data_IF_070390404305
#
_entry.id   IF_070390404305
#
_cell.length_a   1.000
_cell.length_b   1.000
_cell.length_c   1.000
_cell.angle_alpha   90.00
_cell.angle_beta   90.00
_cell.angle_gamma   90.00
#
_symmetry.space_group_name_H-M   'P 1'
#
loop_
_entity.id
_entity.type
_entity.pdbx_description
1 polymer ?
#
# COMPACT_ATOMS: atom_id res chain seq x y z
N UNK A 1 45.23 -3.60 19.15
CA UNK A 1 44.14 -2.88 18.44
C UNK A 1 43.48 -2.41 19.90
N UNK A 2 43.71 -0.91 20.64
CA UNK A 2 43.01 -0.66 21.47
C UNK A 2 41.64 -0.62 21.40
N UNK A 3 40.85 -1.02 22.87
CA UNK A 3 39.60 -0.96 23.34
C UNK A 3 38.85 -0.20 23.38
N UNK A 4 38.33 0.62 22.57
CA UNK A 4 37.02 1.77 22.64
C UNK A 4 36.55 1.47 23.99
N UNK A 5 36.26 2.45 24.38
CA UNK A 5 35.56 2.82 25.91
C UNK A 5 33.79 2.87 25.66
N UNK A 6 32.94 2.57 26.23
CA UNK A 6 31.84 2.78 25.93
C UNK A 6 31.60 4.19 25.40
N UNK A 7 31.98 4.99 26.00
CA UNK A 7 31.55 6.68 25.80
C UNK A 7 32.34 7.07 24.75
N UNK A 8 32.91 6.01 23.97
CA UNK A 8 33.59 6.55 22.78
C UNK A 8 32.85 5.97 22.06
N UNK A 9 31.96 4.87 22.10
CA UNK A 9 31.31 3.48 21.02
C UNK A 9 29.38 4.43 21.16
N UNK A 10 29.43 4.97 22.34
CA UNK A 10 28.09 5.97 22.37
C UNK A 10 28.29 7.12 21.13
N UNK A 11 29.37 7.70 21.15
CA UNK A 11 29.35 9.12 20.28
C UNK A 11 29.39 8.42 18.83
N UNK A 12 29.95 7.29 18.41
CA UNK A 12 29.97 6.87 17.21
C UNK A 12 29.04 6.32 16.99
N UNK A 13 27.90 5.64 17.76
CA UNK A 13 26.55 5.35 17.59
C UNK A 13 25.69 6.71 16.80
N UNK A 14 25.79 7.87 17.78
CA UNK A 14 25.17 9.08 17.64
C UNK A 14 25.31 9.52 16.59
N UNK A 15 26.75 9.29 15.99
CA UNK A 15 27.12 9.64 14.61
C UNK A 15 26.25 9.27 13.31
N UNK A 16 26.63 7.80 13.83
CA UNK A 16 26.18 6.74 12.65
C UNK A 16 24.56 7.22 12.24
N UNK A 17 24.05 6.65 13.37
CA UNK A 17 22.44 6.66 13.46
C UNK A 17 21.91 8.11 13.04
N UNK A 18 22.55 9.49 13.15
CA UNK A 18 22.06 10.26 12.56
C UNK A 18 22.25 10.60 11.58
N UNK A 19 23.52 10.21 11.28
CA UNK A 19 23.55 9.83 9.67
C UNK A 19 22.63 9.00 8.36
N UNK A 20 22.55 7.60 9.32
CA UNK A 20 21.51 6.70 8.69
C UNK A 20 20.08 7.45 8.54
N UNK A 21 19.21 7.99 9.93
CA UNK A 21 18.22 8.39 9.84
C UNK A 21 17.89 9.55 8.49
N UNK A 22 19.09 10.16 8.86
CA UNK A 22 18.78 11.60 7.56
C UNK A 22 18.21 10.92 6.11
N UNK A 23 18.16 9.85 5.98
CA UNK A 23 17.19 9.58 4.51
C UNK A 23 16.17 9.87 4.53
N UNK A 24 15.50 9.87 5.57
CA UNK A 24 13.98 9.86 5.88
C UNK A 24 13.60 11.41 6.07
N UNK A 25 14.58 12.33 5.85
CA UNK A 25 14.03 14.09 6.04
C UNK A 25 13.20 13.73 4.79
N UNK A 26 13.74 13.20 3.69
CA UNK A 26 12.98 14.00 2.24
C UNK A 26 11.71 13.04 2.21
N UNK A 27 11.22 11.98 2.94
CA UNK A 27 9.84 11.97 3.38
C UNK A 27 9.20 12.22 3.95
N UNK A 28 9.47 13.60 5.06
CA UNK A 28 8.39 14.30 5.82
C UNK A 28 8.35 15.62 4.70
N UNK A 29 8.73 16.23 3.95
CA UNK A 29 8.78 17.15 2.73
C UNK A 29 8.43 16.70 1.34
N UNK A 30 7.51 15.01 1.23
CA UNK A 30 7.48 14.98 0.27
C UNK A 30 5.55 14.93 -0.45
N UNK A 31 5.82 15.41 -1.66
CA UNK A 31 4.41 16.01 -2.26
C UNK A 31 4.08 14.52 -2.89
N UNK A 32 3.88 13.61 -2.19
CA UNK A 32 3.23 12.16 -2.37
C UNK A 32 2.34 12.25 -3.41
N UNK A 33 2.85 11.98 -4.88
CA UNK A 33 1.41 11.38 -5.60
C UNK A 33 0.98 9.64 -5.38
N UNK A 34 -0.53 9.89 -5.72
CA UNK A 34 -1.16 8.88 -5.44
C UNK A 34 -1.72 8.05 -6.64
N UNK A 35 -1.47 7.43 -7.30
CA UNK A 35 -2.46 6.52 -8.70
C UNK A 35 -2.68 5.69 -7.82
N UNK A 36 -4.09 5.29 -7.49
CA UNK A 36 -5.14 4.50 -6.74
C UNK A 36 -5.04 3.60 -8.09
N UNK A 37 -4.96 2.09 -7.21
CA UNK A 37 -4.97 0.90 -8.33
C UNK A 37 -6.27 -0.31 -7.42
N UNK A 38 -6.74 0.34 -6.93
CA UNK A 38 -7.74 -0.54 -5.57
C UNK A 38 -8.89 -1.29 -7.04
N UNK A 39 -8.92 -0.79 -7.62
CA UNK A 39 -9.97 -1.61 -8.69
C UNK A 39 -9.60 -2.36 -9.32
N UNK A 40 -8.40 -2.42 -9.80
CA UNK A 40 -7.82 -3.44 -10.98
C UNK A 40 -6.43 -4.10 -10.31
N UNK A 41 -6.23 -3.94 -8.94
CA UNK A 41 -5.00 -4.62 -8.53
C UNK A 41 -5.93 -5.67 -7.16
N UNK A 42 -6.62 -5.29 -7.07
CA UNK A 42 -7.36 -6.83 -6.02
C UNK A 42 -7.88 -7.66 -6.41
N UNK A 43 -8.61 -7.33 -7.82
CA UNK A 43 -9.18 -8.40 -9.06
C UNK A 43 -8.60 -8.62 -9.44
N UNK A 44 -6.61 -8.45 -9.70
CA UNK A 44 -5.89 -9.95 -9.80
C UNK A 44 -5.50 -10.49 -9.01
N UNK A 45 -5.37 -10.20 -7.04
CA UNK A 45 -5.39 -11.27 -6.14
C UNK A 45 -6.40 -12.21 -5.74
N UNK A 46 -7.64 -11.59 -6.43
CA UNK A 46 -8.48 -12.50 -5.47
C UNK A 46 -9.07 -13.58 -6.07
N UNK A 47 -9.62 -15.18 -5.52
CA UNK A 47 -10.18 -16.04 -5.65
C UNK A 47 -11.81 -15.98 -6.27
N UNK A 48 -12.22 -14.60 -6.24
CA UNK A 48 -13.61 -14.83 -7.07
C UNK A 48 -13.58 -13.16 -7.64
N UNK A 49 -13.89 -13.28 -8.65
CA UNK A 49 -13.89 -11.97 -9.51
C UNK A 49 -14.90 -10.81 -9.14
N UNK A 50 -14.43 -9.61 -9.68
CA UNK A 50 -15.28 -8.36 -9.13
C UNK A 50 -16.66 -8.00 -10.05
N UNK A 51 -17.70 -8.01 -9.48
CA UNK A 51 -18.89 -7.78 -10.01
C UNK A 51 -18.35 -6.28 -10.07
N UNK A 52 -19.46 -5.80 -10.94
CA UNK A 52 -20.02 -4.22 -11.53
C UNK A 52 -20.02 -3.53 -10.02
N UNK A 53 -20.76 -3.70 -9.23
CA UNK A 53 -20.95 -3.44 -8.01
C UNK A 53 -19.83 -3.24 -7.46
N UNK A 54 -19.57 -4.53 -6.75
CA UNK A 54 -17.91 -4.52 -6.12
C UNK A 54 -16.93 -3.35 -7.11
N UNK A 55 -16.79 -2.73 -7.69
CA UNK A 55 -15.85 -2.04 -8.56
C UNK A 55 -16.63 -0.36 -8.37
N UNK A 56 -17.91 -0.44 -7.91
CA UNK A 56 -18.71 0.72 -7.02
C UNK A 56 -18.06 0.98 -5.77
N UNK A 57 -18.47 -0.18 -5.50
CA UNK A 57 -18.03 -0.06 -3.47
C UNK A 57 -17.27 0.55 -3.28
N UNK A 58 -15.66 -0.30 -3.91
CA UNK A 58 -14.12 0.32 -4.19
C UNK A 58 -14.04 1.31 -4.53
N UNK A 59 -14.87 2.04 -5.88
CA UNK A 59 -14.65 3.08 -6.51
C UNK A 59 -15.25 4.30 -4.97
N UNK A 60 -15.96 4.05 -4.48
CA UNK A 60 -17.02 4.75 -3.41
C UNK A 60 -15.81 5.34 -2.22
N UNK A 61 -15.22 3.58 -1.75
CA UNK A 61 -14.32 3.94 -0.84
C UNK A 61 -12.67 4.74 -1.18
N UNK A 62 -12.45 4.59 -2.26
CA UNK A 62 -11.02 5.31 -2.20
C UNK A 62 -11.33 6.42 -2.55
N UNK A 63 -12.72 7.36 -3.26
CA UNK A 63 -12.80 8.70 -3.58
C UNK A 63 -13.06 9.09 -1.96
N UNK A 64 -13.78 8.62 -1.02
CA UNK A 64 -13.83 9.01 0.51
C UNK A 64 -12.06 9.48 0.96
N UNK A 65 -11.04 8.54 0.55
CA UNK A 65 -9.48 8.77 0.77
C UNK A 65 -8.89 10.19 0.00
N UNK A 66 -9.69 10.67 -0.58
CA UNK A 66 -9.41 11.93 -1.71
C UNK A 66 -8.82 11.89 -2.92
N UNK A 67 -8.59 9.96 -3.11
CA UNK A 67 -7.55 10.08 -4.23
C UNK A 67 -8.49 10.41 -5.84
N UNK A 68 -7.67 11.01 -6.49
CA UNK A 68 -7.96 11.89 -7.10
C UNK A 68 -7.55 11.00 -8.56
N UNK A 69 -6.67 10.70 -8.59
CA UNK A 69 -5.99 9.87 -9.29
C UNK A 69 -5.83 8.28 -9.29
N UNK A 70 -7.26 7.74 -10.52
CA UNK A 70 -7.85 6.44 -10.01
C UNK A 70 -7.58 5.33 -11.65
N UNK A 71 -6.64 4.41 -11.31
CA UNK A 71 -7.14 3.14 -12.43
C UNK A 71 -8.22 2.39 -12.68
N UNK A 72 -9.03 2.62 -13.77
CA UNK A 72 -10.28 2.30 -13.46
C UNK A 72 -10.45 0.62 -14.90
N UNK A 73 -9.55 0.71 -15.49
CA UNK A 73 -9.07 -0.50 -16.53
C UNK A 73 -7.91 -0.98 -16.78
N UNK A 74 -7.89 -1.96 -16.94
CA UNK A 74 -6.77 -2.71 -17.90
C UNK A 74 -7.64 -3.68 -19.58
N UNK A 75 -7.76 -2.62 -20.66
CA UNK A 75 -7.87 -3.05 -21.76
C UNK A 75 -7.17 -4.12 -22.23
N UNK A 76 -7.92 -5.12 -23.05
CA UNK A 76 -7.90 -5.94 -23.74
C UNK A 76 -8.54 -6.67 -24.83
N UNK A 77 -8.50 -7.42 -25.62
CA UNK A 77 -9.46 -7.29 -27.08
C UNK A 77 -10.67 -8.35 -26.38
N UNK A 78 -10.99 -8.59 -25.39
CA UNK A 78 -11.73 -9.12 -24.38
C UNK A 78 -12.77 -7.97 -23.81
N UNK A 79 -14.27 -8.22 -23.58
CA UNK A 79 -15.01 -7.32 -23.06
C UNK A 79 -15.23 -7.66 -21.51
N UNK A 80 -14.53 -7.07 -20.76
CA UNK A 80 -14.69 -7.32 -19.50
C UNK A 80 -15.61 -7.01 -18.29
N UNK A 81 -15.41 -6.69 -17.23
CA UNK A 81 -16.53 -5.66 -16.25
C UNK A 81 -16.08 -4.34 -16.15
N UNK A 82 -14.89 -3.75 -16.35
CA UNK A 82 -14.23 -2.96 -16.55
C UNK A 82 -14.97 -2.16 -18.26
N UNK A 83 -14.91 -2.70 -19.16
CA UNK A 83 -15.38 -1.59 -19.96
C UNK A 83 -17.22 -1.31 -19.59
N UNK A 84 -17.47 -2.25 -18.87
CA UNK A 84 -19.08 -1.80 -18.41
C UNK A 84 -18.84 -0.51 -17.17
N UNK A 85 -17.89 -1.10 -16.47
CA UNK A 85 -17.95 0.12 -15.44
C UNK A 85 -17.21 1.17 -15.60
N UNK A 86 -16.36 1.56 -16.80
CA UNK A 86 -15.89 2.47 -17.36
C UNK A 86 -17.21 3.54 -17.88
N UNK A 87 -18.02 2.71 -18.63
CA UNK A 87 -18.87 3.48 -19.41
C UNK A 87 -19.85 4.21 -18.30
N UNK A 88 -20.35 3.63 -17.19
CA UNK A 88 -21.15 3.53 -16.08
C UNK A 88 -20.26 5.06 -14.99
N UNK A 89 -19.37 5.14 -15.04
CA UNK A 89 -18.67 5.81 -14.19
C UNK A 89 -18.63 7.32 -14.83
N UNK A 90 -18.20 7.32 -16.15
CA UNK A 90 -18.36 8.83 -17.13
C UNK A 90 -20.07 9.10 -17.26
N UNK A 91 -20.55 8.30 -17.74
CA UNK A 91 -22.56 8.11 -17.49
C UNK A 91 -22.73 9.45 -16.73
N UNK A 92 -22.23 8.56 -15.38
CA UNK A 92 -22.54 9.58 -13.89
C UNK A 92 -21.81 10.92 -13.83
N UNK A 93 -21.04 11.27 -14.58
CA UNK A 93 -20.37 12.57 -14.76
C UNK A 93 -19.14 12.38 -14.03
N UNK A 94 -18.69 11.63 -13.75
CA UNK A 94 -17.22 11.44 -12.68
C UNK A 94 -16.07 11.78 -14.23
N UNK A 95 -15.28 13.08 -12.80
CA UNK A 95 -14.17 14.11 -13.79
C UNK A 95 -13.58 12.97 -14.79
N UNK A 96 -13.23 12.75 -15.97
CA UNK A 96 -12.11 12.08 -16.64
C UNK A 96 -10.59 12.29 -16.27
N UNK A 97 -10.42 13.56 -16.12
CA UNK A 97 -9.04 14.01 -16.07
C UNK A 97 -8.06 13.33 -14.69
N UNK A 98 -9.12 12.72 -13.86
CA UNK A 98 -8.71 11.60 -12.72
C UNK A 98 -8.83 10.08 -13.08
N UNK A 99 -9.46 9.29 -14.57
CA UNK A 99 -9.14 8.57 -14.32
C UNK A 99 -8.51 7.92 -15.34
N UNK A 100 -8.05 6.98 -14.82
CA UNK A 100 -6.97 5.77 -15.65
C UNK A 100 -6.80 4.92 -16.13
N UNK A 101 -6.37 4.05 -17.86
CA UNK A 101 -6.31 3.07 -17.81
C UNK A 101 -4.91 2.32 -18.60
N UNK A 102 -4.50 1.68 -18.47
CA UNK A 102 -3.41 -0.07 -19.21
C UNK A 102 -3.96 0.41 -20.64
N UNK A 103 -2.78 0.40 -21.31
CA UNK A 103 -2.46 -0.05 -22.52
C UNK A 103 -1.41 -0.57 -22.53
N UNK A 104 -1.05 -1.84 -23.56
CA UNK A 104 0.05 -2.44 -24.27
C UNK A 104 0.42 -1.43 -25.29
N UNK A 105 1.70 -1.21 -25.73
CA UNK A 105 2.35 -0.37 -26.77
C UNK A 105 1.88 -1.27 -27.94
N UNK A 106 1.36 -2.74 -28.48
CA UNK A 106 1.70 -3.17 -29.25
C UNK A 106 0.63 -4.35 -28.95
N UNK A 107 -0.05 -4.68 -30.35
CA UNK A 107 -1.26 -5.88 -30.41
C UNK A 107 -0.57 -7.03 -30.34
N UNK A 108 0.90 -7.40 -30.26
CA UNK A 108 1.16 -8.63 -30.31
C UNK A 108 2.62 -9.18 -30.71
N UNK A 109 3.29 -9.77 -31.04
CA UNK A 109 4.89 -9.94 -30.43
C UNK A 109 5.22 -11.20 -31.80
N UNK A 110 5.74 -10.80 -32.79
CA UNK A 110 5.94 -11.67 -33.78
C UNK A 110 7.63 -12.10 -33.90
N UNK A 111 8.48 -13.56 -33.77
CA UNK A 111 9.49 -13.88 -33.54
C UNK A 111 10.45 -12.58 -32.49
N UNK A 112 9.73 -12.32 -31.98
CA UNK A 112 10.00 -11.56 -30.58
C UNK A 112 10.88 -9.89 -30.74
N UNK A 113 9.67 -9.64 -31.68
CA UNK A 113 9.52 -7.88 -32.43
C UNK A 113 8.03 -7.98 -32.26
N UNK A 114 7.88 -6.58 -31.64
CA UNK A 114 6.67 -5.88 -31.27
C UNK A 114 5.86 -5.92 -32.76
N UNK A 115 4.49 -6.15 -32.37
CA UNK A 115 3.89 -5.55 -34.10
C UNK A 115 4.06 -3.53 -33.57
N UNK A 116 4.68 -2.79 -34.63
CA UNK A 116 4.41 -1.49 -34.65
C UNK A 116 3.40 -0.30 -35.45
N UNK A 117 2.80 -1.55 -35.80
CA UNK A 117 1.72 -0.92 -37.53
C UNK A 117 0.30 -0.51 -36.30
N UNK A 118 -0.18 -1.56 -35.92
CA UNK A 118 -1.97 -1.56 -35.50
C UNK A 118 -1.76 -0.75 -34.33
N UNK A 119 -2.91 -0.03 -33.94
CA UNK A 119 -3.21 0.63 -32.97
C UNK A 119 -4.01 -0.06 -31.68
N UNK A 120 -2.67 -0.08 -30.65
CA UNK A 120 -3.00 -0.73 -29.36
C UNK A 120 -4.99 -0.87 -29.16
N UNK A 121 -5.19 -1.74 -28.80
CA UNK A 121 -7.04 -1.92 -28.37
C UNK A 121 -6.99 -1.00 -27.24
N UNK A 122 -6.22 -0.84 -26.64
CA UNK A 122 -6.17 -0.24 -25.09
C UNK A 122 -7.07 1.37 -25.45
N UNK A 123 -6.10 1.74 -26.29
CA UNK A 123 -6.33 3.11 -26.94
C UNK A 123 -7.14 3.39 -27.68
N UNK A 124 -8.08 2.37 -28.52
CA UNK A 124 -8.90 2.40 -29.34
C UNK A 124 -9.99 2.53 -28.06
N UNK A 125 -10.05 1.81 -27.44
CA UNK A 125 -11.55 1.58 -26.26
C UNK A 125 -11.42 2.53 -25.28
N UNK A 126 -9.90 3.35 -24.89
CA UNK A 126 -10.03 4.34 -24.09
C UNK A 126 -10.79 5.62 -24.89
N UNK A 127 -10.66 5.57 -26.61
CA UNK A 127 -11.36 6.53 -27.09
C UNK A 127 -12.49 6.64 -27.36
N UNK A 128 -13.07 5.30 -27.75
CA UNK A 128 -14.33 4.79 -27.30
C UNK A 128 -15.46 5.17 -26.20
N UNK A 129 -14.81 5.13 -24.84
CA UNK A 129 -15.27 5.38 -23.99
C UNK A 129 -15.28 7.08 -23.52
N UNK A 130 -14.32 7.50 -23.97
CA UNK A 130 -13.92 9.09 -23.59
C UNK A 130 -12.55 8.99 -22.33
N UNK A 131 -12.49 8.09 -21.85
CA UNK A 131 -10.95 8.06 -21.18
C UNK A 131 -9.91 8.74 -21.98
N UNK A 132 -9.12 9.69 -20.96
CA UNK A 132 -7.84 10.32 -21.49
C UNK A 132 -6.44 9.89 -20.96
N UNK A 133 -6.39 9.64 -19.77
CA UNK A 133 -5.07 9.26 -19.06
C UNK A 133 -4.64 8.02 -19.37
N UNK A 134 -3.45 7.45 -20.42
CA UNK A 134 -2.95 6.52 -20.89
C UNK A 134 -1.66 5.88 -19.95
N UNK A 135 -1.81 5.01 -19.52
CA UNK A 135 -0.49 3.69 -18.73
C UNK A 135 0.02 3.18 -19.95
N UNK A 136 1.27 3.64 -20.68
CA UNK A 136 1.65 2.64 -21.39
C UNK A 136 2.68 1.64 -21.01
N UNK A 137 2.40 0.01 -21.13
CA UNK A 137 3.57 -1.12 -20.10
C UNK A 137 4.20 -1.20 -21.65
N UNK A 138 5.53 -1.52 -21.11
CA UNK A 138 7.04 -1.64 -21.91
C UNK A 138 7.66 -2.81 -21.46
N UNK A 139 8.16 -3.89 -21.80
CA UNK A 139 8.89 -4.72 -21.12
C UNK A 139 10.30 -4.18 -22.14
N UNK A 140 11.42 -4.64 -20.67
CA UNK A 140 12.76 -3.78 -21.34
C UNK A 140 13.80 -5.28 -21.65
N UNK A 141 13.05 -6.28 -20.91
CA UNK A 141 13.92 -7.55 -20.96
C UNK A 141 13.81 -8.42 -22.57
N UNK A 142 14.77 -9.58 -22.41
CA UNK A 142 14.95 -10.19 -23.73
C UNK A 142 14.13 -11.69 -24.08
N UNK A 143 13.24 -11.83 -22.58
CA UNK A 143 12.29 -12.87 -22.63
C UNK A 143 11.25 -12.48 -23.44
N UNK A 144 10.98 -11.59 -23.39
CA UNK A 144 9.80 -10.25 -24.26
C UNK A 144 10.33 -10.34 -25.70
N UNK A 145 11.50 -9.50 -25.80
CA UNK A 145 11.80 -9.26 -27.14
C UNK A 145 13.49 -9.45 -27.91
N UNK A 146 13.34 -9.53 -29.11
CA UNK A 146 14.89 -9.60 -28.96
C UNK A 146 15.33 -7.83 -30.00
N UNK A 147 16.08 -7.40 -28.85
CA UNK A 147 16.73 -6.34 -28.62
C UNK A 147 17.71 -6.26 -30.18
N UNK A 148 18.57 -7.29 -30.55
CA UNK A 148 18.74 -7.00 -31.55
C UNK A 148 18.65 -7.17 -33.08
N UNK A 149 17.39 -7.35 -33.14
CA UNK A 149 16.55 -7.01 -34.33
C UNK A 149 15.55 -5.99 -34.31
N UNK A 150 14.97 -5.33 -33.01
CA UNK A 150 14.03 -4.75 -32.51
C UNK A 150 15.02 -3.74 -31.66
N UNK A 151 15.74 -2.50 -32.41
CA UNK A 151 16.65 -1.91 -31.73
C UNK A 151 15.92 -1.06 -30.14
N UNK A 152 16.39 -0.47 -28.94
CA UNK A 152 16.20 0.20 -28.01
C UNK A 152 15.61 1.58 -28.82
N UNK A 153 16.40 1.89 -29.61
CA UNK A 153 15.35 3.11 -30.50
C UNK A 153 14.46 2.90 -31.04
N UNK A 154 14.48 1.65 -31.54
CA UNK A 154 13.01 1.86 -31.68
C UNK A 154 12.18 1.07 -30.75
N UNK A 155 12.26 0.97 -29.66
CA UNK A 155 11.38 0.47 -28.66
C UNK A 155 10.78 2.28 -28.45
N UNK A 156 11.69 3.37 -28.39
CA UNK A 156 11.40 4.53 -27.93
C UNK A 156 10.74 5.05 -29.18
N UNK A 157 10.97 5.04 -30.50
CA UNK A 157 10.07 5.17 -31.43
C UNK A 157 8.72 4.89 -31.39
N UNK A 158 8.55 3.51 -31.12
CA UNK A 158 7.25 3.32 -30.51
C UNK A 158 6.34 3.61 -29.46
N UNK A 159 7.05 3.69 -29.06
CA UNK A 159 6.74 4.45 -27.44
C UNK A 159 6.23 5.94 -27.69
N UNK A 160 6.87 6.77 -28.45
CA UNK A 160 6.88 8.40 -28.82
C UNK A 160 5.66 7.76 -29.74
N UNK A 161 5.65 7.14 -30.87
CA UNK A 161 4.46 7.43 -31.65
C UNK A 161 3.06 6.91 -31.17
N UNK A 162 3.24 6.32 -29.58
CA UNK A 162 1.87 6.07 -29.12
C UNK A 162 1.33 7.52 -28.06
N UNK A 163 2.44 7.95 -27.62
CA UNK A 163 2.39 8.99 -27.20
C UNK A 163 1.95 10.39 -27.63
N UNK A 164 2.07 10.29 -28.74
CA UNK A 164 1.73 11.38 -29.72
C UNK A 164 0.48 11.32 -29.98
N UNK A 165 -0.17 10.12 -30.64
CA UNK A 165 -1.15 9.33 -31.00
C UNK A 165 -2.55 9.69 -29.72
N UNK A 166 -2.34 9.74 -28.58
CA UNK A 166 -2.86 9.73 -27.55
C UNK A 166 -2.73 11.28 -26.96
N UNK A 167 -2.11 12.50 -27.73
CA UNK A 167 -2.04 13.38 -27.11
C UNK A 167 -3.32 13.60 -28.51
N UNK A 168 -2.81 13.10 -29.37
CA UNK A 168 -4.18 13.77 -30.82
C UNK A 168 -5.41 13.20 -30.99
N UNK A 169 -5.69 12.04 -29.59
CA UNK A 169 -6.94 11.27 -30.18
C UNK A 169 -7.85 10.97 -28.93
N UNK A 170 -6.78 11.19 -27.43
CA UNK A 170 -7.34 11.23 -26.47
C UNK A 170 -7.84 12.69 -25.93
N UNK A 171 -7.09 13.89 -26.49
CA UNK A 171 -7.32 15.05 -25.97
C UNK A 171 -5.72 15.78 -25.74
N UNK A 172 -6.02 17.02 -25.97
CA UNK A 172 -4.59 17.75 -25.75
C UNK A 172 -4.23 17.96 -24.50
N UNK A 173 -5.15 17.84 -23.34
CA UNK A 173 -4.79 17.79 -22.05
C UNK A 173 -4.66 15.69 -21.59
N UNK A 174 -4.24 15.16 -22.37
CA UNK A 174 -4.26 13.21 -21.91
C UNK A 174 -2.99 13.45 -21.22
N UNK A 175 -2.94 12.83 -20.24
CA UNK A 175 -1.94 12.62 -19.32
C UNK A 175 -1.27 10.72 -19.64
N UNK A 176 0.19 10.99 -19.93
CA UNK A 176 0.85 9.74 -19.90
C UNK A 176 1.83 9.25 -19.44
N UNK A 177 1.49 8.00 -19.02
CA UNK A 177 2.12 7.69 -17.65
C UNK A 177 3.26 5.96 -18.50
N UNK A 178 4.28 6.07 -18.61
CA UNK A 178 4.61 4.97 -19.24
C UNK A 178 5.61 3.64 -17.60
N UNK A 179 5.03 2.92 -18.19
CA UNK A 179 5.59 1.72 -16.72
C UNK A 179 6.82 0.39 -17.42
N UNK A 180 7.51 0.30 -17.00
CA UNK A 180 8.21 -0.13 -16.92
C UNK A 180 8.05 -1.77 -15.84
N UNK A 181 7.82 -2.62 -16.68
CA UNK A 181 7.31 -3.76 -15.79
C UNK A 181 8.19 -4.72 -15.11
N UNK A 182 9.19 -5.05 -16.46
CA UNK A 182 10.04 -6.29 -15.68
C UNK A 182 11.83 -5.35 -14.89
N UNK A 183 12.07 -4.70 -14.29
CA UNK A 183 12.60 -3.68 -14.16
C UNK A 183 13.98 -4.77 -13.39
N UNK A 184 13.40 -5.61 -12.53
CA UNK A 184 13.87 -6.59 -11.77
C UNK A 184 14.78 -7.46 -12.81
N UNK A 185 14.71 -7.77 -13.75
CA UNK A 185 14.93 -8.88 -14.85
C UNK A 185 16.00 -7.89 -15.25
N UNK A 186 15.83 -7.06 -15.99
CA UNK A 186 16.60 -6.02 -16.42
C UNK A 186 17.49 -5.30 -15.72
N UNK A 187 17.44 -4.54 -14.84
CA UNK A 187 18.37 -3.76 -14.21
C UNK A 187 19.91 -4.11 -14.10
N UNK A 188 19.84 -5.78 -12.86
CA UNK A 188 21.08 -6.37 -12.69
C UNK A 188 22.50 -6.25 -14.23
N UNK A 189 21.36 -6.45 -15.50
CA UNK A 189 22.51 -7.04 -16.36
C UNK A 189 21.81 -6.23 -17.93
N UNK A 190 20.84 -5.14 -17.94
CA UNK A 190 20.83 -4.53 -19.05
C UNK A 190 20.31 -3.58 -18.26
N UNK A 191 21.11 -2.43 -17.25
CA UNK A 191 20.63 -1.21 -16.63
C UNK A 191 20.68 -0.49 -17.78
N UNK A 192 21.95 -0.16 -18.65
CA UNK A 192 22.01 0.48 -19.82
C UNK A 192 20.86 0.87 -20.74
N UNK A 193 20.30 -0.01 -20.49
CA UNK A 193 19.01 0.18 -21.92
C UNK A 193 17.80 0.59 -21.06
N UNK A 194 17.46 0.74 -19.83
CA UNK A 194 16.77 0.80 -18.79
C UNK A 194 17.04 2.54 -18.53
N UNK A 195 18.70 3.20 -18.72
CA UNK A 195 18.85 4.28 -18.99
C UNK A 195 18.46 5.68 -20.21
N UNK A 196 18.85 4.49 -21.04
CA UNK A 196 18.55 4.82 -22.32
C UNK A 196 17.03 5.28 -22.94
N UNK A 197 16.39 4.14 -22.39
CA UNK A 197 14.75 4.57 -22.55
C UNK A 197 14.17 5.56 -21.42
N UNK A 198 14.88 6.05 -20.79
CA UNK A 198 14.68 6.95 -19.40
C UNK A 198 15.26 8.06 -19.90
N UNK A 199 15.95 8.21 -20.22
CA UNK A 199 16.54 9.28 -20.79
C UNK A 199 15.81 10.20 -21.83
N UNK A 200 15.66 9.17 -23.01
CA UNK A 200 15.04 9.67 -24.52
C UNK A 200 13.49 10.12 -23.72
N UNK A 201 12.96 9.14 -22.85
CA UNK A 201 11.50 9.42 -22.08
C UNK A 201 11.32 11.18 -21.60
N UNK A 202 12.35 11.27 -21.06
CA UNK A 202 12.76 12.58 -20.16
C UNK A 202 12.74 13.88 -21.26
N UNK A 203 13.85 13.58 -22.04
CA UNK A 203 13.92 14.44 -23.17
C UNK A 203 12.88 14.89 -24.40
N UNK A 204 11.25 13.65 -24.34
CA UNK A 204 10.79 13.79 -24.55
C UNK A 204 9.93 14.94 -24.14
N UNK A 205 9.46 15.12 -23.23
CA UNK A 205 9.32 16.02 -21.88
C UNK A 205 7.66 16.36 -22.72
N UNK A 206 6.94 14.73 -22.59
CA UNK A 206 5.33 15.25 -22.99
C UNK A 206 5.24 14.61 -22.08
N UNK A 207 5.30 13.38 -21.19
CA UNK A 207 4.76 12.29 -20.20
C UNK A 207 4.42 13.12 -18.83
N UNK A 208 3.17 12.49 -18.34
CA UNK A 208 2.67 13.12 -16.94
C UNK A 208 3.95 12.72 -15.84
N UNK A 209 4.47 11.10 -16.12
CA UNK A 209 5.87 10.31 -15.72
C UNK A 209 5.89 9.08 -16.40
N UNK A 210 6.39 8.59 -15.26
CA UNK A 210 7.60 7.14 -15.46
C UNK A 210 7.21 6.28 -14.56
N UNK A 211 6.51 5.13 -14.47
CA UNK A 211 6.29 4.11 -13.70
C UNK A 211 7.05 3.12 -13.08
N UNK A 212 7.67 2.46 -12.16
CA UNK A 212 8.27 0.98 -12.40
C UNK A 212 7.51 -0.12 -11.27
N UNK A 213 8.24 -1.26 -11.73
CA UNK A 213 7.34 -2.34 -11.22
C UNK A 213 8.23 -3.50 -10.22
N UNK A 214 8.36 -3.72 -8.96
CA UNK A 214 8.66 -5.11 -8.67
C UNK A 214 7.78 -6.01 -8.78
N UNK A 215 7.61 -6.65 -9.95
CA UNK A 215 6.06 -7.80 -9.70
C UNK A 215 6.36 -9.08 -9.16
N UNK A 216 7.38 -9.44 -8.23
CA UNK A 216 7.72 -10.74 -7.58
C UNK A 216 7.63 -10.68 -6.44
N UNK A 217 7.85 -9.23 -5.77
CA UNK A 217 7.91 -9.21 -4.11
C UNK A 217 9.59 -10.03 -3.78
N UNK A 218 10.31 -9.87 -4.79
CA UNK A 218 11.62 -10.77 -4.65
C UNK A 218 12.84 -9.81 -4.09
N UNK A 219 13.01 -8.64 -4.63
CA UNK A 219 14.22 -7.64 -4.63
C UNK A 219 14.44 -6.61 -3.06
N UNK A 220 15.46 -6.41 -2.82
CA UNK A 220 15.60 -5.97 -1.16
C UNK A 220 15.30 -4.26 -1.32
N UNK A 221 14.75 -3.83 -0.41
CA UNK A 221 14.59 -2.13 -0.20
C UNK A 221 15.48 -1.52 -0.64
N UNK A 222 17.07 -1.65 -0.83
CA UNK A 222 17.87 -0.86 -1.11
C UNK A 222 18.36 -1.29 -2.95
N UNK A 223 17.66 -2.05 -3.43
CA UNK A 223 17.93 -2.67 -4.70
C UNK A 223 16.57 -1.76 -5.55
N UNK A 224 15.46 -1.78 -5.00
CA UNK A 224 14.44 -0.83 -5.73
C UNK A 224 14.76 0.94 -5.21
N UNK A 225 15.48 1.04 -3.89
CA UNK A 225 15.81 2.49 -3.85
C UNK A 225 16.77 2.89 -4.94
N UNK A 226 17.28 1.88 -5.19
CA UNK A 226 18.74 2.44 -5.94
C UNK A 226 18.67 2.26 -7.37
N UNK A 227 17.47 1.68 -7.84
CA UNK A 227 16.80 2.15 -9.16
C UNK A 227 15.73 3.13 -9.58
N UNK A 228 14.79 3.70 -8.21
CA UNK A 228 14.45 5.12 -8.08
C UNK A 228 15.62 5.95 -8.22
N UNK A 229 16.32 5.92 -7.44
CA UNK A 229 17.71 6.80 -7.52
C UNK A 229 18.70 6.76 -8.75
N UNK A 230 18.91 5.98 -9.42
CA UNK A 230 19.42 6.47 -10.67
C UNK A 230 18.37 6.70 -11.71
N UNK A 231 16.94 6.21 -12.23
CA UNK A 231 16.13 6.77 -12.58
C UNK A 231 15.82 8.80 -12.63
N UNK A 232 15.67 8.86 -11.38
CA UNK A 232 15.39 9.82 -10.81
C UNK A 232 16.51 10.94 -11.62
N UNK A 233 17.89 10.93 -11.38
CA UNK A 233 19.06 11.30 -11.60
C UNK A 233 19.14 11.42 -13.19
N UNK A 234 18.73 10.51 -13.92
CA UNK A 234 18.76 10.71 -15.32
C UNK A 234 17.27 11.39 -15.85
N UNK A 235 16.67 11.70 -15.34
CA UNK A 235 15.38 12.47 -15.63
C UNK A 235 16.01 13.90 -15.07
N UNK A 236 16.25 13.96 -13.66
CA UNK A 236 16.33 15.43 -13.84
C UNK A 236 17.93 15.61 -14.28
N UNK A 237 18.68 14.88 -15.31
CA UNK A 237 19.91 15.68 -15.59
C UNK A 237 19.73 15.74 -17.14
N UNK A 238 18.06 15.38 -18.04
CA UNK A 238 17.40 15.94 -18.65
C UNK A 238 16.19 17.20 -18.52
N UNK A 239 16.45 17.72 -17.00
CA UNK A 239 15.71 18.80 -16.64
C UNK A 239 14.58 18.62 -16.46
N UNK A 240 13.81 17.10 -16.55
CA UNK A 240 11.99 16.71 -16.78
C UNK A 240 11.77 16.60 -15.19
N UNK A 241 10.74 17.08 -14.73
CA UNK A 241 10.48 17.36 -13.16
C UNK A 241 9.19 16.37 -13.39
N UNK A 242 9.05 15.49 -14.45
CA UNK A 242 7.43 13.94 -14.40
C UNK A 242 7.92 13.45 -13.06
N UNK A 243 6.58 12.67 -12.89
CA UNK A 243 6.64 11.66 -11.81
C UNK A 243 7.55 10.71 -12.05
N UNK A 244 7.90 10.32 -10.74
CA UNK A 244 8.55 8.85 -10.94
C UNK A 244 7.79 7.85 -9.52
N UNK A 245 7.23 7.26 -10.65
CA UNK A 245 5.90 6.19 -9.58
C UNK A 245 6.21 4.44 -9.19
N UNK A 246 6.04 3.89 -8.12
CA UNK A 246 6.61 3.14 -7.69
C UNK A 246 5.53 1.59 -7.40
N UNK A 247 5.47 0.49 -8.26
CA UNK A 247 4.59 -0.32 -7.65
C UNK A 247 5.50 -1.68 -7.36
N UNK A 248 5.04 -2.09 -6.07
CA UNK A 248 5.91 -3.36 -5.42
C UNK A 248 4.92 -4.37 -4.74
N UNK A 249 5.12 -5.54 -5.19
CA UNK A 249 4.15 -6.77 -4.93
C UNK A 249 4.77 -7.78 -3.50
N UNK A 250 4.46 -8.16 -2.94
CA UNK A 250 4.37 -8.84 -1.84
C UNK A 250 4.44 -10.32 -2.01
N UNK A 251 5.82 -10.86 -1.22
CA UNK A 251 6.15 -12.27 -1.70
C UNK A 251 7.40 -12.80 -0.43
N UNK A 252 7.73 -12.02 0.40
CA UNK A 252 8.86 -12.48 1.06
C UNK A 252 8.83 -11.34 2.57
N UNK A 253 7.67 -10.42 2.79
CA UNK A 253 7.72 -9.72 3.60
C UNK A 253 8.16 -8.27 3.59
N UNK A 254 8.61 -7.81 2.00
CA UNK A 254 9.51 -6.37 2.23
C UNK A 254 8.96 -5.40 1.26
N UNK A 255 7.42 -5.82 0.97
CA UNK A 255 6.91 -4.48 0.06
C UNK A 255 6.73 -3.15 0.96
N UNK A 256 6.10 -2.82 2.20
CA UNK A 256 6.09 -1.84 2.46
C UNK A 256 8.26 -0.96 3.05
N UNK A 257 8.84 -1.78 3.15
CA UNK A 257 9.93 -1.02 3.34
C UNK A 257 10.68 -0.55 1.85
N UNK A 258 10.12 -1.71 0.98
CA UNK A 258 10.80 -1.41 -0.65
C UNK A 258 10.04 -0.55 -1.34
N UNK A 259 8.64 0.20 -0.81
CA UNK A 259 7.81 1.22 -1.73
C UNK A 259 8.41 2.31 -0.79
N UNK A 260 8.86 2.51 0.51
CA UNK A 260 9.34 3.82 1.37
C UNK A 260 11.00 4.01 0.49
N UNK A 261 11.66 2.55 0.59
CA UNK A 261 13.24 2.77 -0.08
C UNK A 261 12.98 3.80 -1.17
N UNK A 262 12.09 3.23 -2.44
CA UNK A 262 11.62 3.60 -3.63
C UNK A 262 11.52 5.44 -3.13
N UNK A 263 11.19 5.57 -2.53
CA UNK A 263 10.93 7.25 -2.50
C UNK A 263 11.41 7.78 -1.72
N UNK A 264 12.27 7.36 -1.10
CA UNK A 264 13.88 7.87 -0.35
C UNK A 264 15.01 8.06 -1.57
N UNK A 265 14.63 6.58 -2.76
CA UNK A 265 15.11 6.89 -3.95
C UNK A 265 14.78 8.22 -4.84
N UNK A 266 14.04 9.18 -4.39
CA UNK A 266 13.71 10.01 -5.37
C UNK A 266 12.27 9.61 -6.38
N UNK A 267 11.70 8.58 -5.85
CA UNK A 267 10.44 8.13 -6.49
C UNK A 267 9.58 9.21 -5.74
N UNK A 268 8.65 9.87 -6.85
CA UNK A 268 7.34 11.21 -5.95
C UNK A 268 6.23 10.53 -5.77
N UNK A 269 5.52 9.35 -5.71
CA UNK A 269 4.50 8.88 -5.74
C UNK A 269 4.58 7.13 -6.10
N UNK A 270 3.36 6.42 -5.55
CA UNK A 270 2.81 5.38 -5.39
C UNK A 270 1.97 4.74 -6.27
N UNK A 271 1.88 3.56 -7.03
CA UNK A 271 0.50 3.11 -8.34
C UNK A 271 0.61 1.84 -6.88
N UNK A 272 -0.73 2.29 -5.89
CA UNK A 272 -0.71 1.00 -5.59
C UNK A 272 -2.30 0.86 -4.93
N UNK A 273 -3.05 -0.21 -4.51
CA UNK A 273 -4.25 -0.57 -3.91
C UNK A 273 -4.17 0.27 -2.63
N UNK A 274 -5.14 0.50 -2.01
CA UNK A 274 -5.61 1.26 -1.31
C UNK A 274 -5.05 0.35 0.65
N UNK A 275 -5.49 -1.28 0.25
CA UNK A 275 -5.12 -2.18 0.59
C UNK A 275 -4.32 -3.42 0.43
N UNK A 276 -3.65 -3.88 0.80
CA UNK A 276 -2.53 -5.14 0.23
C UNK A 276 -3.06 -6.10 -0.34
N UNK A 277 -4.48 -6.12 -0.43
CA UNK A 277 -4.99 -7.52 -1.61
C UNK A 277 -4.53 -7.19 -2.64
N UNK A 278 -3.59 -8.19 -3.96
CA UNK A 278 -3.05 -7.67 -4.57
C UNK A 278 -2.57 -9.00 -5.66
N UNK A 279 -1.64 -9.13 -6.69
CA UNK A 279 -1.44 -10.44 -7.54
C UNK A 279 -0.44 -10.78 -6.48
N UNK A 280 -0.30 -12.57 -6.30
CA UNK A 280 0.60 -13.31 -5.67
C UNK A 280 -0.10 -13.31 -4.52
N UNK A 281 0.34 -12.62 -3.24
CA UNK A 281 0.57 -12.51 -1.53
C UNK A 281 -0.05 -11.18 -1.18
N UNK A 282 -0.21 -9.98 -2.41
CA UNK A 282 -0.59 -8.92 -2.54
C UNK A 282 0.22 -7.37 -2.91
N UNK A 283 0.15 -6.27 -2.50
CA UNK A 283 0.90 -5.17 -2.65
C UNK A 283 1.42 -4.45 -1.37
N UNK A 284 1.93 -3.15 -1.64
CA UNK A 284 2.75 -2.43 -1.03
C UNK A 284 1.39 -1.41 -1.07
N UNK A 285 0.27 -1.15 0.43
CA UNK A 285 -0.35 -0.80 0.12
C UNK A 285 -0.56 1.01 0.04
N UNK A 286 -1.42 1.56 -0.44
CA UNK A 286 -1.49 3.02 -0.19
C UNK A 286 -1.78 3.44 1.33
N UNK A 287 -2.62 2.80 2.34
CA UNK A 287 -2.96 3.23 3.62
C UNK A 287 -1.62 2.91 4.42
N UNK A 288 -1.07 2.17 3.96
CA UNK A 288 0.19 1.76 4.88
C UNK A 288 1.29 2.66 4.70
N UNK A 289 1.39 2.63 3.55
CA UNK A 289 2.57 3.56 2.90
C UNK A 289 2.52 4.84 3.67
N UNK A 290 1.04 6.35 2.88
CA UNK A 290 0.65 7.17 3.72
C UNK A 290 1.14 7.36 5.34
N UNK A 291 0.27 6.18 6.00
CA UNK A 291 0.35 6.29 7.41
C UNK A 291 1.54 6.26 7.65
N UNK A 292 2.52 5.58 7.34
CA UNK A 292 4.30 5.23 7.54
C UNK A 292 4.48 7.26 7.22
N UNK A 293 4.55 7.84 6.83
CA UNK A 293 4.48 9.28 5.84
C UNK A 293 4.11 9.52 7.13
N UNK A 294 2.70 9.79 7.21
CA UNK A 294 1.96 10.53 8.44
C UNK A 294 2.71 10.24 9.60
N UNK A 295 3.11 9.58 10.37
CA UNK A 295 3.92 9.28 11.62
C UNK A 295 5.83 9.82 11.63
N UNK A 296 6.03 10.08 10.05
CA UNK A 296 7.32 10.53 10.21
C UNK A 296 7.15 12.32 9.88
N UNK A 297 5.97 13.18 10.47
CA UNK A 297 5.78 14.28 10.01
C UNK A 297 4.89 14.38 8.60
N UNK A 298 5.05 14.27 7.84
CA UNK A 298 4.89 14.90 6.40
C UNK A 298 3.18 15.31 6.22
N UNK A 299 3.84 17.01 6.62
CA UNK A 299 1.78 17.81 6.53
C UNK A 299 1.55 17.55 4.86
N UNK A 300 1.88 17.76 3.99
CA UNK A 300 1.74 17.47 2.76
C UNK A 300 0.77 16.38 2.70
N UNK A 301 1.08 15.47 2.75
CA UNK A 301 0.38 14.19 2.90
C UNK A 301 -1.25 14.27 3.46
N UNK A 302 -0.90 15.18 4.57
CA UNK A 302 -2.32 15.22 5.66
C UNK A 302 -2.67 16.01 5.35
N UNK A 303 -2.22 16.80 4.54
CA UNK A 303 -3.39 17.97 3.91
C UNK A 303 -4.31 17.67 2.55
N UNK A 304 -3.30 16.58 1.77
CA UNK A 304 -3.69 16.19 0.59
C UNK A 304 -4.89 15.16 0.81
N UNK A 305 -4.38 14.10 1.43
CA UNK A 305 -5.82 13.25 1.40
C UNK A 305 -6.63 12.92 3.05
N UNK A 306 -7.46 12.43 2.51
CA UNK A 306 -8.23 11.98 3.84
C UNK A 306 -7.72 10.93 4.71
N UNK A 307 -6.42 11.03 5.33
CA UNK A 307 -5.52 10.38 6.00
C UNK A 307 -6.72 9.39 7.27
N UNK A 308 -7.70 10.12 7.80
CA UNK A 308 -8.50 9.40 9.24
C UNK A 308 -9.38 8.27 8.33
N UNK A 309 -9.81 8.19 7.03
CA UNK A 309 -10.17 7.57 6.58
C UNK A 309 -9.58 6.28 5.76
N UNK A 310 -8.43 6.07 5.76
CA UNK A 310 -7.72 5.49 5.21
C UNK A 310 -7.56 3.99 5.45
N UNK A 311 -7.88 3.97 6.68
CA UNK A 311 -8.08 2.18 7.44
C UNK A 311 -9.54 1.78 7.68
N UNK A 312 -10.47 3.04 7.36
CA UNK A 312 -11.63 2.21 7.30
C UNK A 312 -11.56 1.93 5.47
N UNK A 313 -11.13 2.32 4.59
CA UNK A 313 -11.12 1.76 3.40
C UNK A 313 -10.64 0.97 3.08
N UNK A 314 -9.18 0.76 3.48
CA UNK A 314 -8.41 -0.58 3.25
C UNK A 314 -9.26 -1.53 4.04
N UNK A 315 -9.84 -1.45 4.92
CA UNK A 315 -10.89 -2.74 5.33
C UNK A 315 -11.66 -3.21 4.81
N UNK A 316 -12.92 -2.06 4.06
CA UNK A 316 -14.08 -2.10 3.46
C UNK A 316 -13.53 -2.88 2.11
N UNK A 317 -12.77 -2.25 0.97
CA UNK A 317 -12.24 -3.15 0.34
C UNK A 317 -11.10 -3.80 0.21
N UNK A 318 -10.48 -4.62 1.41
CA UNK A 318 -10.30 -6.07 1.69
C UNK A 318 -11.62 -6.98 1.93
N UNK A 319 -12.40 -6.14 2.22
CA UNK A 319 -13.81 -7.18 2.50
C UNK A 319 -14.65 -7.48 1.27
N UNK A 320 -14.56 -6.49 0.56
CA UNK A 320 -15.37 -6.54 -0.94
C UNK A 320 -14.33 -7.49 -1.53
N UNK A 321 -13.47 -7.41 -1.71
CA UNK A 321 -12.46 -8.33 -2.42
C UNK A 321 -12.24 -9.66 -2.18
N UNK A 322 -12.07 -9.55 -0.24
CA UNK A 322 -12.04 -11.14 -0.21
C UNK A 322 -13.24 -11.90 0.55
N UNK A 323 -14.50 -11.27 0.70
CA UNK A 323 -15.53 -11.53 1.52
C UNK A 323 -15.15 -11.86 2.91
N UNK A 324 -14.29 -11.47 3.25
CA UNK A 324 -13.50 -11.44 4.54
C UNK A 324 -12.73 -10.43 5.13
N UNK A 325 -12.86 -9.87 6.35
CA UNK A 325 -12.36 -8.15 7.19
C UNK A 325 -10.65 -9.31 7.15
N UNK A 326 -9.66 -8.06 6.93
CA UNK A 326 -8.19 -7.80 7.33
C UNK A 326 -7.98 -9.06 7.82
N UNK A 327 -6.74 -9.24 7.73
CA UNK A 327 -6.16 -10.84 8.81
C UNK A 327 -5.73 -10.12 10.27
N UNK A 328 -5.52 -10.37 10.99
CA UNK A 328 -6.15 -10.00 12.46
C UNK A 328 -4.51 -9.00 12.74
N UNK A 329 -3.30 -9.26 11.96
CA UNK A 329 -1.94 -8.41 12.49
C UNK A 329 -1.35 -7.78 11.02
N UNK A 330 -2.43 -7.18 9.80
CA UNK A 330 -2.24 -6.65 9.31
C UNK A 330 -1.77 -5.52 9.54
N UNK A 331 -0.67 -4.80 9.04
CA UNK A 331 -0.33 -3.73 9.29
C UNK A 331 -1.20 -2.68 9.72
N UNK A 332 -1.36 -1.46 10.12
CA UNK A 332 -2.20 -0.27 10.12
C UNK A 332 -3.73 -0.79 10.01
N UNK A 333 -4.48 -1.93 9.74
CA UNK A 333 -6.11 -1.66 9.73
C UNK A 333 -6.13 -3.21 9.33
N UNK A 334 -5.01 -4.04 10.18
CA UNK A 334 -6.16 -5.36 11.61
C UNK A 334 -6.28 -4.86 12.42
N UNK A 335 -7.25 -5.93 12.90
CA UNK A 335 -7.71 -5.33 14.01
C UNK A 335 -6.84 -5.31 15.64
N UNK A 336 -5.90 -6.05 15.68
CA UNK A 336 -4.58 -5.88 16.51
C UNK A 336 -3.71 -4.72 16.25
N UNK A 337 -3.98 -4.14 15.07
CA UNK A 337 -2.84 -3.03 15.20
C UNK A 337 -2.89 -2.25 15.89
N UNK A 338 -3.71 -1.90 16.36
CA UNK A 338 -4.15 -0.70 17.58
C UNK A 338 -4.05 -1.20 19.05
N UNK A 339 -4.10 -2.55 19.22
CA UNK A 339 -3.52 -3.18 20.41
C UNK A 339 -2.64 -2.18 21.28
N UNK A 340 -2.95 -2.11 22.35
CA UNK A 340 -1.95 -2.07 23.27
C UNK A 340 -1.46 -3.38 24.81
N UNK A 341 -0.14 -3.51 24.85
CA UNK A 341 -0.07 -4.98 25.09
C UNK A 341 0.78 -4.88 26.34
N UNK A 342 1.55 -3.54 26.84
CA UNK A 342 2.74 -3.60 27.51
C UNK A 342 2.53 -1.61 28.32
N UNK A 343 2.69 -1.93 29.11
CA UNK A 343 2.97 -0.11 30.29
C UNK A 343 4.27 0.24 29.60
N UNK A 344 4.09 0.82 28.71
CA UNK A 344 5.02 1.50 28.13
C UNK A 344 4.53 2.99 27.64
N UNK A 345 6.12 3.63 27.98
CA UNK A 345 5.93 5.54 27.84
C UNK A 345 4.91 5.52 26.30
N UNK A 346 3.92 6.60 26.40
CA UNK A 346 3.23 6.91 25.77
C UNK A 346 4.49 7.13 24.36
N UNK A 347 3.30 6.60 22.67
CA UNK A 347 3.95 6.56 22.01
C UNK A 347 4.15 8.05 21.39
N UNK A 348 5.15 8.90 20.50
CA UNK A 348 5.13 9.85 19.76
C UNK A 348 3.97 9.72 18.55
N UNK A 349 3.49 8.71 18.14
CA UNK A 349 2.27 8.41 17.30
C UNK A 349 1.58 7.14 17.60
N UNK A 350 0.33 8.20 18.18
CA UNK A 350 -0.17 6.90 18.89
C UNK A 350 -1.75 6.81 17.22
N UNK A 351 -1.52 5.29 16.98
CA UNK A 351 -2.29 4.69 15.71
C UNK A 351 -3.67 4.76 15.88
N UNK A 352 -4.00 4.54 17.82
CA UNK A 352 -5.42 4.38 17.53
C UNK A 352 -6.15 5.56 17.92
N UNK A 353 -5.41 6.57 18.43
CA UNK A 353 -6.02 7.78 18.78
C UNK A 353 -6.16 9.11 17.21
N UNK A 354 -5.33 8.26 16.18
CA UNK A 354 -5.20 9.35 14.87
C UNK A 354 -6.57 8.61 14.29
N UNK A 355 -6.81 7.15 14.25
CA UNK A 355 -8.41 7.05 13.85
C UNK A 355 -9.31 7.25 14.44
N UNK A 356 -9.00 7.98 15.99
CA UNK A 356 -10.51 7.90 17.02
C UNK A 356 -10.94 6.43 17.47
N UNK A 357 -10.10 5.39 17.54
CA UNK A 357 -10.52 4.23 17.86
C UNK A 357 -9.87 4.29 18.79
N UNK A 358 -10.19 3.72 20.20
CA UNK A 358 -9.65 3.30 21.71
C UNK A 358 -8.85 1.88 21.80
N UNK A 359 -7.63 2.43 21.79
CA UNK A 359 -6.81 1.15 21.76
C UNK A 359 -7.31 0.34 23.09
N UNK A 360 -7.40 -1.40 22.55
CA UNK A 360 -7.82 -2.07 23.41
C UNK A 360 -6.49 -2.93 24.44
N UNK A 361 -6.63 -2.42 25.66
CA UNK A 361 -5.45 -3.29 26.72
C UNK A 361 -5.55 -4.33 26.88
N UNK A 362 -4.34 -5.19 26.01
CA UNK A 362 -4.37 -6.90 25.48
C UNK A 362 -4.19 -7.37 27.03
N UNK A 363 -5.29 -8.10 27.23
CA UNK A 363 -5.04 -9.37 29.09
C UNK A 363 -4.52 -10.37 28.62
N UNK A 364 -2.98 -10.24 29.15
CA UNK A 364 -2.03 -11.60 29.02
C UNK A 364 -1.14 -11.93 30.14
N UNK A 365 -0.47 -12.99 30.19
CA UNK A 365 0.06 -13.60 31.40
C UNK A 365 1.09 -12.49 31.70
N UNK A 366 1.43 -11.35 31.07
CA UNK A 366 2.08 -10.02 31.57
C UNK A 366 1.30 -8.75 32.09
N UNK A 367 0.36 -8.83 31.61
CA UNK A 367 -1.19 -8.08 32.17
C UNK A 367 -0.59 -7.38 33.59
N UNK A 368 -0.55 -6.22 34.26
CA UNK A 368 -0.56 -5.81 35.36
C UNK A 368 -1.80 -5.58 35.77
N UNK A 369 -2.21 -5.69 36.88
CA UNK A 369 -3.38 -5.53 37.69
C UNK A 369 -3.95 -4.09 37.69
N UNK A 370 -3.21 -2.99 36.94
CA UNK A 370 -3.96 -1.56 36.47
C UNK A 370 -4.80 -2.19 34.98
N UNK A 371 -3.67 -2.99 34.03
CA UNK A 371 -4.74 -3.10 32.78
C UNK A 371 -5.81 -4.18 32.68
N UNK A 372 -5.44 -4.92 34.04
CA UNK A 372 -6.88 -6.04 33.90
C UNK A 372 -7.91 -4.87 34.55
N UNK A 373 -7.47 -3.98 35.33
CA UNK A 373 -9.08 -2.96 35.87
C UNK A 373 -9.28 -2.54 34.83
N UNK A 374 -8.30 -1.71 34.28
CA UNK A 374 -8.93 -0.76 33.24
C UNK A 374 -9.41 -1.41 32.27
N UNK A 375 -9.36 -2.82 32.04
CA UNK A 375 -9.94 -3.81 30.86
C UNK A 375 -11.68 -3.97 31.51
N UNK A 376 -11.36 -4.51 32.73
CA UNK A 376 -12.72 -4.77 33.46
C UNK A 376 -13.85 -3.12 33.20
N UNK A 377 -13.23 -1.76 33.69
CA UNK A 377 -13.81 -0.96 33.42
C UNK A 377 -14.42 -0.63 32.19
N UNK A 378 -13.60 -1.11 31.03
CA UNK A 378 -13.74 -0.61 29.98
C UNK A 378 -15.10 -1.51 29.21
N UNK A 379 -14.90 -2.67 29.67
CA UNK A 379 -16.21 -3.53 28.90
C UNK A 379 -17.13 -4.00 29.56
N UNK A 380 -17.48 -3.26 31.38
CA UNK A 380 -18.46 -3.46 31.43
C UNK A 380 -18.37 -2.31 32.65
N UNK A 381 -18.41 -1.41 32.26
CA UNK A 381 -18.60 0.29 33.19
C UNK A 381 -17.78 0.28 34.79
N UNK A 382 -17.86 1.35 34.63
CA UNK A 382 -17.26 1.20 36.46
C UNK A 382 -18.12 0.82 37.50
N UNK A 383 -17.53 -0.21 38.41
CA UNK A 383 -17.81 -0.59 39.38
C UNK A 383 -17.20 -0.66 40.39
N UNK A 384 -18.15 -0.22 42.46
CA UNK A 384 -16.97 -0.46 42.89
C UNK A 384 -16.27 -2.13 43.66
N UNK A 385 -16.91 -3.20 43.23
CA UNK A 385 -15.95 -4.38 43.24
C UNK A 385 -14.71 -4.41 42.08
N UNK A 386 -14.94 -3.62 41.20
CA UNK A 386 -13.58 -3.51 40.70
C UNK A 386 -12.25 -2.69 41.15
N UNK A 387 -11.80 -3.20 42.12
CA UNK A 387 -10.43 -2.68 42.64
C UNK A 387 -9.09 -3.58 42.12
N UNK A 388 -8.38 -2.85 42.39
CA UNK A 388 -6.58 -3.35 42.40
C UNK A 388 -6.79 -4.57 43.12
N UNK A 389 -7.63 -4.73 44.26
CA UNK A 389 -7.11 -6.58 44.64
C UNK A 389 -7.36 -7.35 44.00
N UNK A 390 -9.00 -7.47 43.53
CA UNK A 390 -9.70 -8.14 42.75
C UNK A 390 -8.48 -8.45 41.07
N UNK A 391 -8.38 -7.40 40.74
CA UNK A 391 -7.15 -7.63 39.36
C UNK A 391 -6.21 -8.42 39.72
N UNK A 392 -5.60 -7.93 41.28
CA UNK A 392 -4.44 -8.56 41.36
C UNK A 392 -4.53 -10.47 41.56
N UNK A 393 -5.67 -10.91 42.25
CA UNK A 393 -6.32 -12.01 42.45
C UNK A 393 -6.66 -12.76 41.13
N UNK A 394 -6.62 -11.86 39.78
CA UNK A 394 -7.36 -12.69 38.69
C UNK A 394 -5.92 -12.29 37.96
N UNK A 395 -4.77 -11.77 37.92
CA UNK A 395 -3.62 -11.81 37.57
C UNK A 395 -2.90 -13.30 37.76
N UNK A 396 -3.34 -13.83 38.91
CA UNK A 396 -2.38 -14.58 39.29
C UNK A 396 -3.38 -16.10 39.44
N UNK A 397 -4.88 -16.10 39.23
CA UNK A 397 -5.66 -16.90 38.53
C UNK A 397 -4.87 -17.28 37.03
N UNK A 398 -5.02 -16.46 36.64
CA UNK A 398 -4.18 -16.47 34.96
C UNK A 398 -3.02 -17.73 35.08
N UNK A 399 -2.28 -16.97 35.95
CA UNK A 399 -0.83 -17.88 36.06
C UNK A 399 -0.91 -18.92 36.97
N UNK A 400 -2.08 -19.63 37.48
CA UNK A 400 -2.69 -20.79 37.82
C UNK A 400 -3.07 -21.21 36.91
N UNK A 401 -3.93 -21.01 36.62
CA UNK A 401 -4.44 -21.62 34.60
C UNK A 401 -3.16 -22.06 34.71
N UNK A 402 -2.02 -21.32 33.65
CA UNK A 402 -1.18 -21.68 32.88
C UNK A 402 -0.50 -23.06 33.94
N UNK A 403 0.26 -23.04 35.03
CA UNK A 403 0.74 -23.86 35.93
C UNK A 403 0.40 -25.02 35.71
N UNK A 404 -1.23 -25.15 35.51
CA UNK A 404 -2.18 -26.15 35.82
C UNK A 404 -2.59 -26.84 34.61
N UNK A 405 -1.96 -26.06 33.61
CA UNK A 405 -1.73 -26.43 31.95
C UNK A 405 -3.40 -26.27 31.29
N UNK A 406 -4.17 -25.63 31.94
CA UNK A 406 -5.51 -24.52 31.50
C UNK A 406 -4.90 -23.35 30.51
N UNK A 407 -5.77 -23.56 29.44
CA UNK A 407 -5.24 -22.19 28.49
C UNK A 407 -6.86 -21.49 28.16
N UNK A 408 -7.13 -20.91 28.82
CA UNK A 408 -8.30 -20.13 28.49
C UNK A 408 -8.07 -18.64 28.02
N UNK A 409 -8.89 -18.10 27.23
CA UNK A 409 -8.95 -16.75 26.06
C UNK A 409 -9.34 -15.24 27.92
N UNK A 410 -8.82 -14.88 27.51
CA UNK A 410 -9.02 -13.61 29.01
C UNK A 410 -9.38 -12.27 28.31
N UNK A 411 -9.26 -12.04 27.32
CA UNK A 411 -9.52 -10.33 26.65
C UNK A 411 -10.65 -10.34 25.94
N UNK A 412 -11.68 -11.45 25.76
CA UNK A 412 -12.59 -11.02 25.50
C UNK A 412 -13.99 -10.87 26.71
N UNK A 413 -15.07 -9.97 26.52
CA UNK A 413 -16.32 -10.55 27.80
C UNK A 413 -16.20 -11.36 28.38
N UNK A 414 -16.51 -12.28 27.60
CA UNK A 414 -16.66 -13.87 28.36
C UNK A 414 -15.74 -14.23 29.38
N UNK A 415 -14.85 -14.58 28.42
CA UNK A 415 -13.11 -14.63 28.79
C UNK A 415 -13.15 -13.43 30.26
N UNK A 416 -12.90 -12.15 30.03
CA UNK A 416 -12.69 -11.39 31.41
C UNK A 416 -13.53 -11.60 32.31
N UNK A 417 -15.15 -11.65 32.07
CA UNK A 417 -15.83 -12.04 33.24
C UNK A 417 -16.06 -13.07 33.96
N UNK A 418 -16.11 -14.43 33.22
CA UNK A 418 -15.37 -15.55 33.89
C UNK A 418 -14.02 -15.56 34.90
N UNK A 419 -12.87 -15.10 34.21
CA UNK A 419 -11.94 -14.70 35.10
C UNK A 419 -12.24 -13.96 36.46
N UNK A 420 -13.18 -13.04 36.26
CA UNK A 420 -13.61 -11.97 37.48
C UNK A 420 -14.21 -12.80 38.40
N UNK A 421 -15.35 -13.95 38.28
CA UNK A 421 -16.15 -14.75 39.05
C UNK A 421 -15.05 -16.13 39.66
N UNK A 422 -14.35 -16.22 38.81
CA UNK A 422 -13.08 -17.36 39.51
C UNK A 422 -12.17 -16.88 40.47
N UNK A 423 -12.38 -15.54 40.18
CA UNK A 423 -10.95 -14.66 41.08
C UNK A 423 -11.68 -14.26 42.60
N UNK A 424 -13.18 -14.53 42.83
CA UNK A 424 -13.80 -13.73 44.00
C UNK A 424 -14.81 -12.40 43.87
N UNK A 425 -14.42 -12.16 42.13
CA UNK A 425 -15.74 -10.94 41.94
C UNK A 425 -17.58 -11.38 41.74
N UNK A 426 -17.74 -10.92 41.94
CA UNK A 426 -19.66 -10.80 41.76
C UNK A 426 -20.21 -10.58 40.52
N UNK A 427 -20.23 -11.27 39.47
CA UNK A 427 -20.88 -10.82 38.30
C UNK A 427 -21.86 -9.93 38.53
N UNK A 428 -22.24 -8.59 37.27
CA UNK A 428 -23.02 -8.26 37.15
C UNK A 428 -23.74 -8.92 36.30
N UNK A 429 -25.12 -8.05 36.00
CA UNK A 429 -26.33 -8.30 34.91
C UNK A 429 -25.80 -8.68 33.82
N UNK A 430 -25.09 -7.23 33.42
CA UNK A 430 -24.40 -7.71 31.86
C UNK A 430 -23.46 -9.17 31.93
N UNK A 431 -22.19 -9.29 32.82
CA UNK A 431 -21.80 -10.31 33.02
C UNK A 431 -22.58 -11.41 32.83
N UNK A 432 -23.76 -11.93 33.96
CA UNK A 432 -24.58 -12.67 33.86
C UNK A 432 -24.98 -13.22 32.57
N UNK A 433 -25.40 -12.40 31.82
CA UNK A 433 -25.93 -12.50 30.90
C UNK A 433 -25.27 -12.60 29.37
N UNK A 434 -23.87 -12.30 29.47
CA UNK A 434 -22.92 -12.61 28.72
C UNK A 434 -22.24 -14.40 28.73
N UNK A 435 -22.28 -14.44 29.98
CA UNK A 435 -21.78 -16.19 30.38
C UNK A 435 -23.02 -17.33 30.10
N UNK A 436 -24.01 -16.14 30.24
CA UNK A 436 -25.42 -17.63 30.24
C UNK A 436 -25.56 -17.76 28.33
N UNK A 437 -25.19 -17.17 27.39
CA UNK A 437 -25.20 -17.22 26.16
C UNK A 437 -24.37 -18.18 25.24
N UNK A 438 -24.05 -19.40 26.11
CA UNK A 438 -23.04 -20.24 25.76
C UNK A 438 -23.15 -21.81 25.94
#
# INVERSE_FOLDING_TARGET
MASMTAKQLAKEYEKDVSKELFKYECLKDLDLFVLDNSIRESTVGQLRGHTNEDKWEIFNEVTKCGFRHRIVASYNHQKRVDDEFVKEVLAKGEDPEGLWAFSEVTEGISKKVPDQTSIPVGLLKMKEAGLRNVIFEIDLGNSTYNFKKFTVEDMCRLVEKWVLWAKSNLGSNSKVLVSLRDLPDVMPKKSKRVFHVVDFLARLNLLFGICFEEPRGKSLPEECGSWAKFIRKVMDSANWKGHLLVHVHEKFGLMDATALASLMGGANGIWASVCAEGASIGNASSCVTIINLVRLGNQKVLKTYNCSYLRQAAIRVTEITTGSPPHNKQPIFGTRAADFTFDLNPEDFDIASFFGEKAPVRITSLASPQMILSRLSELFGNSSEFTLEIASKMREMILEDLRSGRKEEYMSKAGLALLFDRSGGSLNEVMRDITHCR
#
